data_IF_879269424521
#
_entry.id   IF_879269424521
#
_cell.length_a   1.000
_cell.length_b   1.000
_cell.length_c   1.000
_cell.angle_alpha   90.00
_cell.angle_beta   90.00
_cell.angle_gamma   90.00
#
_symmetry.space_group_name_H-M   'P 1'
#
loop_
_entity.id
_entity.type
_entity.pdbx_description
1 polymer ?
#
# COMPACT_ATOMS: atom_id res chain seq x y z
N UNK A 1 -11.55 -4.29 18.76
CA UNK A 1 -11.21 -5.74 17.43
C UNK A 1 -10.49 -5.14 16.61
N UNK A 2 -9.58 -5.96 16.41
CA UNK A 2 -8.23 -5.41 15.21
C UNK A 2 -8.71 -5.19 13.66
N UNK A 3 -9.75 -6.27 13.54
CA UNK A 3 -10.46 -5.39 11.89
C UNK A 3 -10.97 -3.79 12.08
N UNK A 4 -11.71 -3.68 13.03
CA UNK A 4 -12.14 -2.45 13.00
C UNK A 4 -10.86 -1.02 12.46
N UNK A 5 -9.78 -1.13 13.40
CA UNK A 5 -8.68 -0.95 13.23
C UNK A 5 -8.25 -0.96 12.05
N UNK A 6 -7.90 -2.03 11.44
CA UNK A 6 -7.70 -1.89 10.06
C UNK A 6 -8.24 -1.63 8.99
N UNK A 7 -9.55 -1.57 8.81
CA UNK A 7 -10.83 -0.61 8.51
C UNK A 7 -10.47 0.93 8.16
N UNK A 8 -10.85 0.67 9.73
CA UNK A 8 -10.44 2.58 10.07
C UNK A 8 -9.23 3.59 9.93
N UNK A 9 -8.22 2.53 9.68
CA UNK A 9 -7.11 3.60 10.20
C UNK A 9 -5.85 3.52 8.56
N UNK A 10 -6.30 2.30 8.04
CA UNK A 10 -5.43 2.26 6.26
C UNK A 10 -6.92 2.01 5.75
N UNK A 11 -7.30 0.99 5.09
CA UNK A 11 -8.56 0.84 4.36
C UNK A 11 -9.23 2.40 3.99
N UNK A 12 -10.17 2.62 4.94
CA UNK A 12 -10.71 3.89 4.65
C UNK A 12 -9.90 5.19 3.79
N UNK A 13 -8.94 5.06 4.50
CA UNK A 13 -8.11 6.51 4.28
C UNK A 13 -7.60 6.39 2.57
N UNK A 14 -7.21 5.32 2.25
CA UNK A 14 -6.69 4.62 0.93
C UNK A 14 -7.51 5.10 -0.18
N UNK A 15 -9.23 4.77 0.65
CA UNK A 15 -10.18 5.20 -0.36
C UNK A 15 -10.32 6.19 -1.06
N UNK A 16 -9.55 7.47 0.34
CA UNK A 16 -9.84 8.81 0.05
C UNK A 16 -8.69 9.08 -0.92
N UNK A 17 -7.61 8.83 -1.27
CA UNK A 17 -6.41 9.26 -2.02
C UNK A 17 -6.48 8.55 -3.06
N UNK A 18 -6.91 7.45 -3.46
CA UNK A 18 -6.49 6.50 -4.50
C UNK A 18 -8.19 6.37 -4.80
N UNK A 19 -7.88 6.92 -6.14
CA UNK A 19 -9.37 6.90 -7.13
C UNK A 19 -10.13 5.54 -7.54
N UNK A 20 -11.54 5.00 -6.90
CA UNK A 20 -11.61 3.87 -7.19
C UNK A 20 -11.12 2.84 -6.55
N UNK A 21 -10.39 2.77 -5.34
CA UNK A 21 -9.46 2.13 -4.95
C UNK A 21 -10.66 0.49 -4.35
N UNK A 22 -11.64 0.98 -3.85
CA UNK A 22 -12.81 -0.51 -3.19
C UNK A 22 -12.96 -0.91 -4.27
N UNK A 23 -12.97 -0.17 -5.90
CA UNK A 23 -13.27 -1.15 -6.97
C UNK A 23 -12.14 -1.96 -7.45
N UNK A 24 -10.91 -1.97 -7.24
CA UNK A 24 -9.95 -2.70 -7.64
C UNK A 24 -9.76 -4.13 -7.46
N UNK A 25 -8.80 -4.95 -7.57
CA UNK A 25 -9.12 -6.37 -7.21
C UNK A 25 -8.98 -6.49 -5.59
N UNK A 26 -9.63 -7.28 -4.94
CA UNK A 26 -9.37 -7.56 -3.37
C UNK A 26 -8.12 -7.68 -3.20
N UNK A 27 -7.05 -8.71 -4.00
CA UNK A 27 -5.66 -8.83 -3.44
C UNK A 27 -5.08 -7.51 -3.88
N UNK A 28 -5.04 -6.53 -4.68
CA UNK A 28 -4.71 -5.18 -4.74
C UNK A 28 -5.01 -4.47 -3.71
N UNK A 29 -6.16 -4.51 -2.88
CA UNK A 29 -6.69 -3.63 -1.83
C UNK A 29 -5.80 -4.00 -0.58
N UNK A 30 -6.00 -5.43 -0.30
CA UNK A 30 -4.89 -6.31 0.49
C UNK A 30 -3.58 -5.92 0.86
N UNK A 31 -2.76 -5.97 -0.32
CA UNK A 31 -1.64 -5.65 -0.45
C UNK A 31 -1.24 -4.19 -0.17
N UNK A 32 -2.01 -3.28 -0.93
CA UNK A 32 -2.07 -1.94 -0.07
C UNK A 32 -2.20 -1.15 1.15
N UNK A 33 -3.55 -1.75 1.91
CA UNK A 33 -3.03 -1.38 3.15
C UNK A 33 -2.70 -2.03 4.23
N UNK A 34 -1.90 -3.68 3.87
CA UNK A 34 -0.80 -4.26 4.32
C UNK A 34 0.12 -3.14 4.23
N UNK A 35 0.55 -2.75 3.24
CA UNK A 35 1.90 -1.84 2.98
C UNK A 35 2.12 -1.06 3.84
N UNK A 36 0.26 -0.19 3.84
CA UNK A 36 -0.07 0.86 4.82
C UNK A 36 0.14 0.86 5.94
N UNK A 37 -0.17 -0.43 6.82
CA UNK A 37 -0.06 -0.56 7.82
C UNK A 37 1.49 -0.79 8.17
N UNK A 38 2.83 -1.01 7.22
CA UNK A 38 4.11 -1.35 7.64
C UNK A 38 4.87 0.31 7.38
N UNK A 39 4.26 1.15 6.30
CA UNK A 39 4.90 2.27 6.14
C UNK A 39 4.15 3.49 6.32
N UNK A 40 2.97 3.37 5.79
CA UNK A 40 2.10 4.48 6.58
C UNK A 40 1.08 4.82 5.73
N UNK A 41 0.07 5.09 5.53
CA UNK A 41 -1.04 5.65 4.95
C UNK A 41 -0.39 7.00 3.96
N UNK A 42 0.40 8.10 4.50
CA UNK A 42 0.53 9.08 3.71
C UNK A 42 1.72 8.95 2.63
N UNK A 43 2.70 7.80 2.92
CA UNK A 43 3.23 7.26 2.17
C UNK A 43 2.77 6.67 0.92
N UNK A 44 1.84 5.45 1.32
CA UNK A 44 1.15 4.18 0.37
C UNK A 44 0.39 5.51 -0.35
N UNK A 45 -0.71 6.48 0.24
CA UNK A 45 -0.87 7.67 -0.92
C UNK A 45 -0.27 8.38 -2.05
N UNK A 46 1.52 8.36 -1.47
CA UNK A 46 2.17 9.89 -2.34
C UNK A 46 3.06 8.30 -3.33
N UNK A 47 3.23 7.01 -2.81
CA UNK A 47 3.69 6.16 -3.59
C UNK A 47 4.04 6.01 -5.06
N UNK A 48 4.88 5.91 -5.72
CA UNK A 48 4.57 4.79 -7.18
C UNK A 48 3.47 4.06 -7.53
N UNK A 49 3.67 3.37 -6.40
CA UNK A 49 2.62 2.41 -6.41
C UNK A 49 1.11 2.73 -6.60
N UNK A 50 0.64 4.13 -5.66
CA UNK A 50 -0.63 4.30 -5.46
C UNK A 50 -0.88 4.94 -7.34
N UNK A 51 -0.06 5.69 -7.72
CA UNK A 51 0.28 5.72 -9.06
C UNK A 51 -0.05 5.03 -10.14
N UNK A 52 0.30 3.82 -10.07
CA UNK A 52 0.57 2.84 -10.89
C UNK A 52 -1.12 2.24 -10.66
N UNK A 53 -1.89 2.42 -9.04
CA UNK A 53 -2.71 1.37 -9.46
C UNK A 53 -4.17 2.52 -9.66
N UNK A 54 -3.92 3.96 -9.92
CA UNK A 54 -5.11 4.51 -10.35
C UNK A 54 -4.86 4.60 -12.17
N UNK A 55 -3.23 4.14 -12.35
CA UNK A 55 -3.38 4.17 -13.65
C UNK A 55 -3.82 2.64 -14.49
N UNK A 56 -4.30 1.69 -13.64
CA UNK A 56 -4.78 0.62 -14.08
C UNK A 56 -3.66 -0.64 -14.24
N UNK A 57 -2.60 -0.02 -13.46
CA UNK A 57 -1.35 -1.25 -13.59
C UNK A 57 -0.67 -2.13 -12.68
N UNK A 58 -1.69 -2.73 -12.16
CA UNK A 58 -1.41 -3.42 -10.99
C UNK A 58 -0.25 -4.37 -10.60
N UNK A 59 0.05 -4.88 -11.93
CA UNK A 59 1.67 -5.97 -11.31
C UNK A 59 2.48 -4.66 -10.98
N UNK A 60 2.68 -3.67 -11.82
CA UNK A 60 3.57 -2.55 -11.66
C UNK A 60 3.31 -1.90 -10.07
N UNK A 61 2.55 -2.07 -9.81
CA UNK A 61 1.51 -1.40 -8.19
C UNK A 61 2.42 -2.32 -7.29
N UNK A 62 1.94 -3.35 -7.37
CA UNK A 62 2.50 -4.49 -6.52
C UNK A 62 4.22 -4.50 -6.32
N UNK A 63 4.57 -4.56 -7.51
CA UNK A 63 6.23 -4.53 -7.33
C UNK A 63 6.74 -3.59 -7.09
N UNK A 64 5.98 -1.90 -6.76
CA UNK A 64 6.40 -0.80 -6.52
C UNK A 64 6.76 -0.53 -4.72
N UNK A 65 5.67 -1.61 -4.50
CA UNK A 65 5.94 -1.42 -3.05
C UNK A 65 7.42 -1.86 -2.60
N UNK A 66 8.14 -2.84 -2.98
CA UNK A 66 8.85 -3.34 -2.81
C UNK A 66 10.13 -2.21 -2.59
N UNK A 67 9.92 -1.09 -3.19
CA UNK A 67 10.82 0.01 -2.49
C UNK A 67 10.57 0.64 -1.10
N UNK A 68 9.98 0.34 -0.43
CA UNK A 68 9.45 -0.11 0.56
C UNK A 68 10.20 -0.80 1.67
N UNK A 69 11.47 -0.68 1.12
CA UNK A 69 12.76 -1.77 2.09
C UNK A 69 13.37 -1.74 2.80
N UNK A 70 13.20 0.05 3.57
CA UNK A 70 14.51 0.57 4.84
C UNK A 70 13.29 0.43 5.77
N UNK A 71 14.26 0.47 7.16
CA UNK A 71 13.92 0.74 7.95
C UNK A 71 14.69 1.76 9.34
N UNK A 72 14.56 2.64 10.05
CA UNK A 72 15.78 2.78 10.53
C UNK A 72 16.99 3.92 9.46
N UNK A 73 16.80 4.12 8.12
CA UNK A 73 17.85 4.68 7.30
C UNK A 73 18.43 3.90 6.84
N UNK A 74 18.04 2.35 6.96
CA UNK A 74 19.49 1.26 6.59
C UNK A 74 18.17 0.03 5.85
N UNK A 75 18.63 0.03 4.88
CA UNK A 75 18.00 -1.36 3.93
C UNK A 75 17.99 -2.66 4.84
N UNK A 76 16.82 -3.02 4.87
CA UNK A 76 16.58 -4.28 5.84
C UNK A 76 16.19 -5.38 5.00
N UNK A 77 17.56 -6.20 4.87
CA UNK A 77 17.42 -7.68 4.23
C UNK A 77 15.91 -8.82 4.12
N UNK A 78 15.21 -8.42 5.25
CA UNK A 78 13.61 -9.05 5.36
C UNK A 78 12.86 -8.30 4.63
N UNK A 79 12.84 -7.05 4.00
CA UNK A 79 11.84 -5.86 3.17
C UNK A 79 12.38 -6.33 1.91
N UNK A 80 13.42 -6.53 1.69
CA UNK A 80 14.01 -7.05 0.19
C UNK A 80 13.28 -7.89 -0.99
N UNK A 81 12.68 -8.85 -0.53
CA UNK A 81 12.42 -9.84 -1.43
C UNK A 81 10.69 -10.52 -0.70
N UNK A 82 9.43 -9.84 -1.42
CA UNK A 82 8.55 -10.86 -1.01
C UNK A 82 8.04 -12.07 -1.23
#
# INVERSE_FOLDING_TARGET
>A
MLMHRVVADYYRPLTKCITGFNQKPVSLQASLFSGAYNFGVAAACRSTAARHVRAGRYRRACEAQTAFNQAGGQVVNGLVKP
#
